data_IF_307346151749
#
_entry.id   IF_307346151749
#
_cell.length_a   1.000
_cell.length_b   1.000
_cell.length_c   1.000
_cell.angle_alpha   90.00
_cell.angle_beta   90.00
_cell.angle_gamma   90.00
#
_symmetry.space_group_name_H-M   'P 1'
#
loop_
_entity.id
_entity.type
_entity.pdbx_description
1 polymer ?
#
# COMPACT_ATOMS: atom_id res chain seq x y z
N UNK A 1 8.26 -7.77 28.87
CA UNK A 1 7.83 -8.82 28.27
C UNK A 1 7.93 -8.64 26.53
N UNK A 2 8.56 -9.86 26.17
CA UNK A 2 8.77 -9.75 24.32
C UNK A 2 7.26 -9.92 23.82
N UNK A 3 6.61 -8.87 23.34
CA UNK A 3 5.33 -8.51 22.92
C UNK A 3 5.57 -9.52 21.49
N UNK A 4 6.31 -10.29 20.54
CA UNK A 4 6.40 -10.71 19.59
C UNK A 4 6.21 -9.50 18.79
N UNK A 5 5.95 -8.12 18.84
CA UNK A 5 5.77 -7.27 17.43
C UNK A 5 7.25 -6.51 17.16
N UNK A 6 7.30 -6.10 15.67
CA UNK A 6 8.63 -5.38 15.48
C UNK A 6 8.09 -4.05 16.17
N UNK A 7 8.82 -3.16 16.29
CA UNK A 7 8.94 -2.03 17.12
C UNK A 7 9.89 -1.03 16.32
N UNK A 8 9.51 -0.09 15.84
CA UNK A 8 10.43 1.15 15.32
C UNK A 8 9.59 2.38 16.10
N UNK A 9 10.90 3.58 16.30
CA UNK A 9 11.00 4.51 16.45
C UNK A 9 10.96 5.55 15.59
N UNK A 10 9.83 6.44 14.58
CA UNK A 10 10.06 7.46 14.13
C UNK A 10 10.24 9.01 14.35
N UNK A 11 10.95 10.03 14.19
CA UNK A 11 10.98 11.13 14.36
C UNK A 11 10.48 12.08 13.55
N UNK A 12 9.78 13.14 13.81
CA UNK A 12 8.77 13.77 13.27
C UNK A 12 9.09 15.33 13.79
N UNK A 13 9.10 15.68 12.24
CA UNK A 13 8.99 17.18 12.64
C UNK A 13 10.47 17.82 13.35
N UNK A 14 11.33 17.29 12.76
CA UNK A 14 12.61 17.57 12.87
C UNK A 14 13.02 17.31 14.36
N UNK A 15 12.65 16.36 15.14
CA UNK A 15 12.85 15.97 16.84
C UNK A 15 11.96 16.58 17.83
N UNK A 16 10.85 17.09 17.15
CA UNK A 16 9.59 17.68 17.95
C UNK A 16 8.80 16.87 18.21
N UNK A 17 8.87 15.63 17.81
CA UNK A 17 8.16 14.58 18.17
C UNK A 17 8.71 12.91 17.96
N UNK A 18 8.39 12.15 18.74
CA UNK A 18 8.97 10.53 18.46
C UNK A 18 7.41 9.71 18.95
N UNK A 19 7.50 9.06 17.81
CA UNK A 19 6.08 8.08 17.42
C UNK A 19 7.00 6.23 17.38
N UNK A 20 6.18 6.04 18.38
CA UNK A 20 6.41 4.56 18.54
C UNK A 20 5.40 3.59 17.37
N UNK A 21 5.86 3.00 16.05
CA UNK A 21 5.89 2.08 15.29
C UNK A 21 5.31 0.77 15.76
N UNK A 22 4.37 -0.31 16.23
CA UNK A 22 4.71 -1.53 16.52
C UNK A 22 3.87 -2.14 15.40
N UNK A 23 4.28 -3.11 14.62
CA UNK A 23 4.05 -4.04 13.63
C UNK A 23 3.85 -5.33 13.85
N UNK A 24 2.61 -5.82 13.65
CA UNK A 24 2.22 -7.39 13.28
C UNK A 24 2.79 -7.49 11.94
N UNK A 25 4.19 -8.73 12.31
CA UNK A 25 4.82 -9.42 10.89
C UNK A 25 3.94 -10.44 10.51
N UNK A 26 3.31 -10.66 9.43
CA UNK A 26 2.88 -11.39 8.49
C UNK A 26 4.44 -12.23 8.11
N UNK A 27 4.44 -13.51 8.24
CA UNK A 27 5.38 -14.28 7.35
C UNK A 27 5.36 -15.46 6.22
N UNK A 28 3.80 -15.32 6.16
CA UNK A 28 3.25 -16.23 5.58
C UNK A 28 2.18 -15.66 4.31
N UNK A 29 2.80 -14.94 3.09
CA UNK A 29 2.31 -14.27 2.35
C UNK A 29 2.29 -14.61 0.68
N UNK A 30 0.70 -14.72 0.37
CA UNK A 30 0.78 -15.64 -0.81
C UNK A 30 0.39 -14.31 -1.85
N UNK A 31 0.19 -15.05 -2.92
CA UNK A 31 -0.09 -13.86 -4.04
C UNK A 31 -1.57 -14.43 -4.24
N UNK A 32 -2.32 -13.65 -4.39
CA UNK A 32 -3.68 -13.46 -5.10
C UNK A 32 -3.71 -13.44 -6.59
N UNK A 33 -3.19 -12.63 -7.18
CA UNK A 33 -3.11 -11.54 -8.24
C UNK A 33 -2.21 -10.99 -8.52
N UNK A 34 -1.76 -11.00 -9.91
CA UNK A 34 -1.21 -9.93 -11.13
C UNK A 34 -1.07 -10.23 -12.22
N UNK A 35 -1.46 -9.10 -12.52
CA UNK A 35 -1.14 -8.78 -14.01
C UNK A 35 -0.32 -9.55 -14.58
N UNK A 36 -0.02 -9.33 -16.16
CA UNK A 36 0.90 -10.12 -17.12
C UNK A 36 1.89 -8.49 -17.26
N UNK A 37 3.05 -8.60 -17.06
CA UNK A 37 4.15 -7.38 -16.51
C UNK A 37 3.88 -6.93 -17.90
N UNK A 38 3.59 -7.04 -19.19
CA UNK A 38 2.86 -6.03 -20.75
C UNK A 38 1.60 -5.25 -20.23
N UNK A 39 1.19 -5.73 -19.22
CA UNK A 39 -0.37 -4.94 -19.13
C UNK A 39 0.00 -3.99 -17.90
N UNK A 40 1.10 -4.30 -17.03
CA UNK A 40 1.28 -3.64 -15.74
C UNK A 40 2.65 -3.14 -15.87
N UNK A 41 3.46 -3.01 -17.63
CA UNK A 41 4.71 -2.47 -17.81
C UNK A 41 4.23 -1.07 -17.35
N UNK A 42 4.68 -0.44 -16.00
CA UNK A 42 4.83 1.19 -16.07
C UNK A 42 6.71 1.60 -16.75
N UNK A 43 7.25 0.45 -16.28
CA UNK A 43 8.52 1.25 -17.30
C UNK A 43 9.07 0.74 -18.23
N UNK A 44 8.25 0.40 -18.86
CA UNK A 44 8.57 -0.13 -20.95
C UNK A 44 8.22 1.18 -21.68
N UNK A 45 7.29 1.82 -20.84
CA UNK A 45 6.46 2.63 -21.90
C UNK A 45 7.10 4.31 -22.01
N UNK A 46 7.28 4.91 -23.05
CA UNK A 46 8.27 6.09 -23.11
C UNK A 46 7.00 7.36 -22.77
N UNK A 47 6.27 6.76 -22.80
CA UNK A 47 4.61 7.77 -23.07
C UNK A 47 4.15 7.84 -21.02
N UNK A 48 4.66 7.61 -20.28
CA UNK A 48 4.39 6.90 -19.09
C UNK A 48 3.72 7.71 -18.22
N UNK A 49 3.96 8.96 -18.40
CA UNK A 49 2.92 10.47 -18.09
C UNK A 49 1.70 10.87 -19.09
N UNK A 50 1.81 10.10 -20.07
CA UNK A 50 0.69 10.60 -20.94
C UNK A 50 -1.28 10.49 -20.30
N UNK A 51 -2.06 10.98 -20.36
CA UNK A 51 -3.24 10.81 -20.90
C UNK A 51 -4.60 11.10 -21.74
N UNK A 52 -5.00 9.79 -21.95
CA UNK A 52 -5.24 9.00 -21.16
C UNK A 52 -4.21 7.84 -21.47
N UNK A 53 -4.33 7.13 -19.89
CA UNK A 53 -2.85 5.78 -20.19
C UNK A 53 -3.98 4.39 -19.43
N UNK A 54 -3.18 3.68 -20.51
CA UNK A 54 -4.33 2.25 -20.43
C UNK A 54 -3.12 1.07 -19.77
N UNK A 55 -2.94 1.04 -18.34
CA UNK A 55 -2.41 -0.01 -17.65
C UNK A 55 -2.71 -0.49 -16.09
N UNK A 56 -2.37 -1.61 -15.88
CA UNK A 56 -3.13 -1.94 -14.82
C UNK A 56 -1.75 -2.67 -13.89
N UNK A 57 -1.45 -1.87 -13.41
CA UNK A 57 -0.12 -2.03 -12.41
C UNK A 57 -0.89 -1.97 -10.76
N UNK A 58 -1.74 -3.01 -10.59
CA UNK A 58 -1.88 -3.77 -9.36
C UNK A 58 -1.51 -5.10 -9.03
N UNK A 59 -1.24 -5.18 -7.80
CA UNK A 59 -0.85 -7.02 -7.31
C UNK A 59 -1.89 -7.00 -5.90
N UNK A 60 -2.64 -8.12 -5.90
CA UNK A 60 -3.36 -8.35 -4.44
C UNK A 60 -2.67 -9.72 -4.02
N UNK A 61 -2.23 -9.57 -2.44
CA UNK A 61 -1.32 -10.49 -1.69
C UNK A 61 -2.56 -10.79 -0.60
N UNK A 62 -2.33 -11.97 0.50
CA UNK A 62 -3.38 -12.59 1.42
C UNK A 62 -2.17 -12.96 2.31
N UNK A 63 -2.37 -12.25 3.57
CA UNK A 63 -1.73 -12.76 5.00
C UNK A 63 -2.14 -14.43 5.48
N UNK A 64 -1.40 -15.42 6.01
CA UNK A 64 -2.01 -16.21 6.25
C UNK A 64 -1.13 -15.86 8.03
N UNK A 65 -1.81 -17.04 8.94
CA UNK A 65 -1.88 -16.78 9.94
C UNK A 65 -2.76 -18.50 10.34
N UNK A 66 -1.11 -19.22 10.47
CA UNK A 66 -1.18 -20.91 11.29
C UNK A 66 -2.06 -21.81 9.88
N UNK A 67 -1.96 -21.37 9.01
CA UNK A 67 -2.32 -21.70 7.84
C UNK A 67 -3.53 -21.48 7.04
N UNK A 68 -4.18 -20.56 7.90
CA UNK A 68 -5.67 -19.67 7.48
C UNK A 68 -5.53 -18.61 7.34
N UNK A 69 -6.04 -18.02 5.86
CA UNK A 69 -6.48 -15.91 6.34
C UNK A 69 -6.26 -15.35 7.24
N UNK A 70 -5.21 -14.44 7.60
CA UNK A 70 -5.40 -13.60 8.64
C UNK A 70 -6.60 -13.32 8.80
N UNK A 71 -7.53 -13.13 9.97
CA UNK A 71 -8.64 -11.99 10.30
C UNK A 71 -7.57 -10.89 11.14
N UNK A 72 -8.59 -10.06 10.29
CA UNK A 72 -8.23 -8.29 10.71
C UNK A 72 -9.47 -7.66 11.14
N UNK A 73 -9.22 -7.06 12.48
CA UNK A 73 -10.38 -6.02 12.93
C UNK A 73 -10.79 -4.92 11.94
N UNK A 74 -9.78 -4.46 11.70
CA UNK A 74 -10.09 -2.93 10.79
C UNK A 74 -9.57 -3.40 9.49
N UNK A 75 -10.12 -2.64 8.74
CA UNK A 75 -9.85 -2.83 7.24
C UNK A 75 -10.60 -1.68 6.18
N UNK A 76 -10.16 -1.85 4.75
CA UNK A 76 -11.36 -0.94 3.93
C UNK A 76 -12.19 -1.57 3.53
N UNK A 77 -13.33 -0.77 3.33
CA UNK A 77 -14.37 -1.89 3.14
C UNK A 77 -13.64 -1.56 1.08
N UNK A 78 -14.62 -2.59 0.69
CA UNK A 78 -14.47 -2.28 -1.02
C UNK A 78 -15.98 -1.62 -1.12
N UNK A 79 -15.58 -0.50 -1.94
CA UNK A 79 -16.38 0.26 -2.60
C UNK A 79 -17.01 -0.50 -4.20
N UNK A 80 -18.23 -0.20 -3.94
CA UNK A 80 -19.11 -0.83 -5.59
C UNK A 80 -18.80 0.37 -6.95
N UNK A 81 -19.25 1.24 -6.02
CA UNK A 81 -19.53 2.46 -6.90
C UNK A 81 -17.94 3.62 -7.22
N UNK A 82 -16.90 3.04 -6.80
CA UNK A 82 -15.74 4.28 -6.77
C UNK A 82 -15.82 5.44 -6.43
N UNK A 83 -15.30 6.59 -6.53
CA UNK A 83 -15.30 7.79 -5.85
C UNK A 83 -16.48 8.65 -7.46
N UNK A 84 -16.96 9.28 -6.78
CA UNK A 84 -17.62 10.20 -7.50
C UNK A 84 -16.42 11.36 -8.28
N UNK A 85 -17.10 12.72 -9.29
CA UNK A 85 -16.29 13.82 -9.33
C UNK A 85 -16.28 14.66 -7.98
N UNK A 86 -15.33 15.55 -7.73
CA UNK A 86 -15.22 15.86 -6.49
C UNK A 86 -15.25 15.62 -5.01
N UNK A 87 -14.48 13.82 -4.92
CA UNK A 87 -14.37 13.28 -3.47
C UNK A 87 -13.37 13.35 -3.28
N UNK A 88 -13.04 13.70 -2.00
CA UNK A 88 -12.00 13.61 -1.21
C UNK A 88 -11.64 11.88 -1.28
N UNK A 89 -10.39 11.82 -1.63
CA UNK A 89 -9.76 10.72 -1.64
C UNK A 89 -8.58 10.80 -1.04
N UNK A 90 -8.17 9.55 -0.31
CA UNK A 90 -6.71 9.48 -0.19
C UNK A 90 -5.94 8.31 -0.18
N UNK A 91 -4.52 7.98 -0.50
CA UNK A 91 -4.09 6.61 -1.11
C UNK A 91 -2.88 6.67 0.18
N UNK A 92 -3.35 5.44 0.51
CA UNK A 92 -2.45 4.82 1.89
C UNK A 92 -1.26 4.11 0.68
N UNK A 93 -0.01 4.27 1.90
CA UNK A 93 1.11 3.56 1.45
C UNK A 93 2.38 4.32 1.84
N UNK A 94 3.82 3.54 0.88
CA UNK A 94 4.66 4.35 1.29
C UNK A 94 5.15 5.09 -0.52
N UNK A 95 4.77 5.92 -0.65
CA UNK A 95 4.86 6.46 -1.64
C UNK A 95 6.80 6.80 -2.10
N UNK A 96 7.33 6.36 -3.05
CA UNK A 96 8.95 6.22 -3.97
C UNK A 96 9.47 7.66 -3.48
N UNK A 97 8.38 8.40 -4.23
CA UNK A 97 8.95 10.17 -4.10
C UNK A 97 7.91 10.99 -4.14
N UNK A 98 7.85 11.94 -3.05
CA UNK A 98 6.44 13.23 -3.37
C UNK A 98 8.11 14.35 -4.35
N UNK A 99 6.99 15.11 -5.11
CA UNK A 99 7.47 16.63 -5.06
C UNK A 99 6.41 17.10 -4.95
N UNK A 100 6.58 18.25 -4.08
CA UNK A 100 5.52 19.48 -3.98
C UNK A 100 6.53 20.68 -4.88
N UNK A 101 5.14 21.34 -5.38
CA UNK A 101 5.75 22.82 -6.11
C UNK A 101 5.88 23.79 -5.00
N UNK A 102 7.16 24.03 -5.22
CA UNK A 102 7.76 25.24 -4.36
C UNK A 102 7.83 26.63 -5.28
#
# INVERSE_FOLDING_TARGET
>A
KKTGLRSDIGTLYNGGAYHLYRYKKYTDVRLVFAPEAGIAAFGGDVDNFEYPRHGLDVAFFRAYEKGEPAKVTHFFKWSETGPAENDLVFVTGHPGTTQRLE
#
